data_IF_560445116754
#
_entry.id   IF_560445116754
#
_cell.length_a   1.000
_cell.length_b   1.000
_cell.length_c   1.000
_cell.angle_alpha   90.00
_cell.angle_beta   90.00
_cell.angle_gamma   90.00
#
_symmetry.space_group_name_H-M   'P 1'
#
loop_
_entity.id
_entity.type
_entity.pdbx_description
1 polymer ?
#
# COMPACT_ATOMS: atom_id res chain seq x y z
N UNK A 1 -3.26 12.89 -1.98
CA UNK A 1 -2.66 10.99 -1.30
C UNK A 1 -3.05 9.65 -2.72
N UNK A 2 -4.15 10.03 -2.97
CA UNK A 2 -4.51 8.93 -4.36
C UNK A 2 -3.41 9.40 -5.43
N UNK A 3 -3.35 10.44 -5.87
CA UNK A 3 -2.85 11.10 -7.35
C UNK A 3 -1.13 10.99 -7.35
N UNK A 4 -0.59 11.53 -5.84
CA UNK A 4 0.85 11.04 -5.48
C UNK A 4 1.47 9.80 -5.45
N UNK A 5 0.22 9.08 -5.28
CA UNK A 5 0.30 7.41 -5.31
C UNK A 5 0.45 7.12 -6.74
N UNK A 6 -0.84 7.75 -7.49
CA UNK A 6 -0.34 7.22 -8.92
C UNK A 6 0.82 7.25 -9.96
N UNK A 7 0.99 8.54 -9.45
CA UNK A 7 2.55 9.24 -9.95
C UNK A 7 3.50 8.06 -9.26
N UNK A 8 3.57 8.00 -7.93
CA UNK A 8 4.66 6.96 -7.79
C UNK A 8 4.21 5.26 -8.35
N UNK A 9 3.33 5.02 -8.43
CA UNK A 9 3.10 3.30 -9.20
C UNK A 9 3.77 4.00 -10.61
N UNK A 10 3.39 5.06 -11.06
CA UNK A 10 3.65 5.52 -12.81
C UNK A 10 5.55 5.92 -13.23
N UNK A 11 5.58 6.67 -11.96
CA UNK A 11 7.33 6.96 -12.67
C UNK A 11 8.22 6.44 -11.85
N UNK A 12 7.79 5.78 -10.26
CA UNK A 12 9.10 5.15 -9.56
C UNK A 12 8.51 3.72 -9.97
N UNK A 13 7.30 2.90 -9.77
CA UNK A 13 7.88 1.39 -9.84
C UNK A 13 7.07 1.08 -11.26
N UNK A 14 6.83 2.01 -12.22
CA UNK A 14 7.10 1.66 -13.92
C UNK A 14 5.63 0.44 -13.86
N UNK A 15 4.43 0.74 -12.93
CA UNK A 15 3.07 -0.35 -13.53
C UNK A 15 2.14 0.14 -14.35
N UNK A 16 1.87 -0.37 -15.36
CA UNK A 16 0.74 -0.42 -16.05
C UNK A 16 -0.16 0.40 -16.09
N UNK A 17 -1.07 0.78 -16.60
CA UNK A 17 -2.32 1.34 -16.05
C UNK A 17 -3.42 0.87 -15.53
N UNK A 18 -3.61 -0.66 -15.98
CA UNK A 18 -4.79 -1.03 -15.27
C UNK A 18 -4.23 -1.52 -14.00
N UNK A 19 -3.09 -2.02 -13.81
CA UNK A 19 -2.59 -1.67 -12.68
C UNK A 19 -2.84 -0.83 -11.58
N UNK A 20 -2.31 0.40 -12.34
CA UNK A 20 -2.69 1.65 -11.71
C UNK A 20 -3.84 1.96 -11.26
N UNK A 21 -4.63 1.72 -12.32
CA UNK A 21 -6.37 1.96 -12.19
C UNK A 21 -6.77 0.70 -11.11
N UNK A 22 -6.55 -0.26 -11.00
CA UNK A 22 -6.92 -1.45 -9.90
C UNK A 22 -5.77 -1.27 -8.57
N UNK A 23 -5.10 -0.97 -8.22
CA UNK A 23 -4.17 -0.49 -7.26
C UNK A 23 -4.65 0.71 -6.42
N UNK A 24 -4.99 2.28 -7.21
CA UNK A 24 -5.66 3.30 -6.90
C UNK A 24 -6.73 3.21 -5.83
N UNK A 25 -7.73 2.31 -6.98
CA UNK A 25 -9.47 2.05 -6.01
C UNK A 25 -9.07 0.69 -5.26
N UNK A 26 -8.06 0.36 -4.96
CA UNK A 26 -7.97 -1.00 -3.82
C UNK A 26 -7.53 0.13 -2.82
N UNK A 27 -6.64 1.10 -3.08
CA UNK A 27 -5.94 2.27 -2.08
C UNK A 27 -7.72 2.71 -1.13
N UNK A 28 -8.28 3.70 -2.24
CA UNK A 28 -9.02 4.36 -2.05
C UNK A 28 -10.15 3.43 -0.89
N UNK A 29 -10.54 2.81 -1.59
CA UNK A 29 -11.27 1.80 -0.40
C UNK A 29 -10.57 1.32 1.02
N UNK A 30 -9.78 1.34 0.99
CA UNK A 30 -8.48 0.53 2.12
C UNK A 30 -8.88 2.43 3.11
N UNK A 31 -8.78 3.57 2.57
CA UNK A 31 -8.42 4.91 3.57
C UNK A 31 -9.97 4.87 3.46
N UNK A 32 -10.95 4.61 3.03
CA UNK A 32 -12.57 5.06 3.33
C UNK A 32 -12.74 4.05 4.96
N UNK A 33 -12.40 2.46 4.27
CA UNK A 33 -12.71 1.86 5.50
C UNK A 33 -11.79 1.76 7.03
N UNK A 34 -10.50 2.59 6.66
CA UNK A 34 -9.22 3.04 7.79
C UNK A 34 -10.15 4.81 8.41
N UNK A 35 -10.18 5.67 7.80
CA UNK A 35 -11.15 6.44 7.78
C UNK A 35 -12.54 6.17 8.82
N UNK A 36 -13.71 4.99 8.63
CA UNK A 36 -14.26 4.68 9.08
C UNK A 36 -14.02 3.97 10.71
N UNK A 37 -12.89 3.41 10.38
CA UNK A 37 -12.75 2.25 11.96
C UNK A 37 -11.85 3.16 12.83
N UNK A 38 -11.19 4.21 12.59
CA UNK A 38 -9.90 4.61 13.13
C UNK A 38 -9.98 5.77 13.51
N UNK A 39 -11.03 6.54 12.77
CA UNK A 39 -11.31 8.16 13.21
C UNK A 39 -10.08 9.23 13.34
N UNK A 40 -8.81 9.12 12.21
CA UNK A 40 -7.89 9.13 12.56
C UNK A 40 -6.83 9.26 11.00
N UNK A 41 -6.33 9.78 11.03
CA UNK A 41 -5.17 10.60 9.72
C UNK A 41 -4.20 9.10 9.59
N UNK A 42 -4.10 9.15 8.66
CA UNK A 42 -2.90 7.28 7.72
C UNK A 42 -1.52 8.35 8.13
N UNK A 43 -1.16 8.34 9.08
CA UNK A 43 0.33 8.42 9.40
C UNK A 43 1.21 7.56 8.98
N UNK A 44 0.95 6.44 9.31
CA UNK A 44 2.17 5.04 9.06
C UNK A 44 0.67 3.56 8.58
N UNK A 45 1.46 2.83 8.46
CA UNK A 45 0.87 1.29 8.17
C UNK A 45 1.54 0.36 9.00
N UNK A 46 0.72 -0.21 10.29
CA UNK A 46 1.38 -0.71 11.38
C UNK A 46 0.94 -2.12 10.71
N UNK A 47 1.51 -3.26 11.46
CA UNK A 47 0.84 -4.81 11.54
C UNK A 47 -0.10 -4.76 12.05
N UNK A 48 -0.48 -4.34 12.91
CA UNK A 48 -2.33 -4.20 13.30
C UNK A 48 -3.00 -4.10 12.54
N UNK A 49 -2.71 -2.70 11.96
CA UNK A 49 -3.51 -1.86 10.41
C UNK A 49 -3.90 -2.66 9.15
N UNK A 50 -2.29 -3.79 8.91
CA UNK A 50 -2.55 -5.04 8.26
C UNK A 50 -3.58 -5.55 8.08
N UNK A 51 -3.35 -6.40 9.22
CA UNK A 51 -4.11 -7.51 9.62
C UNK A 51 -5.52 -7.21 9.72
N UNK A 52 -5.86 -6.22 10.53
CA UNK A 52 -6.82 -5.64 10.76
C UNK A 52 -8.26 -5.36 9.07
N UNK A 53 -7.52 -5.03 8.61
CA UNK A 53 -8.15 -4.41 7.35
C UNK A 53 -8.33 -6.02 6.69
N UNK A 54 -7.16 -6.86 6.99
CA UNK A 54 -7.29 -8.35 6.61
C UNK A 54 -8.30 -9.22 6.86
N UNK A 55 -8.69 -8.38 8.21
CA UNK A 55 -9.63 -9.72 9.05
C UNK A 55 -11.66 -8.97 7.98
N UNK A 56 -11.09 -7.70 8.57
CA UNK A 56 -12.44 -7.09 7.79
C UNK A 56 -12.65 -7.20 6.58
N UNK A 57 -11.64 -7.25 5.67
CA UNK A 57 -12.00 -8.05 3.92
C UNK A 57 -12.14 -9.72 4.06
N UNK A 58 -12.36 -10.45 5.29
CA UNK A 58 -12.21 -12.03 4.91
C UNK A 58 -13.66 -12.11 5.97
N UNK A 59 -14.27 -11.64 6.91
CA UNK A 59 -15.24 -11.56 8.09
C UNK A 59 -16.35 -10.62 7.41
N UNK A 60 -16.30 -9.05 7.22
CA UNK A 60 -17.20 -8.74 6.79
C UNK A 60 -17.64 -8.28 5.72
N UNK A 61 -16.59 -7.65 4.60
CA UNK A 61 -16.99 -8.18 3.34
C UNK A 61 -16.70 -9.53 2.39
N UNK A 62 -16.54 -10.61 2.83
CA UNK A 62 -16.99 -11.98 2.41
C UNK A 62 -15.77 -11.86 0.98
N UNK A 63 -15.02 -11.24 1.03
CA UNK A 63 -14.25 -11.50 -0.24
C UNK A 63 -13.72 -12.87 -0.70
N UNK A 64 -13.72 -13.22 -1.49
CA UNK A 64 -12.95 -14.91 -2.32
C UNK A 64 -11.28 -14.12 -1.63
N UNK A 65 -10.01 -15.17 -1.82
CA UNK A 65 -8.55 -15.15 -1.28
C UNK A 65 -8.19 -14.17 -2.69
N UNK A 66 -8.50 -14.34 -3.78
CA UNK A 66 -7.73 -13.37 -5.14
C UNK A 66 -7.82 -12.32 -4.84
N UNK A 67 -9.32 -11.53 -4.77
CA UNK A 67 -9.78 -10.33 -4.52
C UNK A 67 -8.77 -10.11 -3.08
N UNK A 68 -8.44 -10.55 -2.29
CA UNK A 68 -8.53 -9.91 -0.86
C UNK A 68 -6.46 -10.40 -1.36
N UNK A 69 -6.13 -11.34 -2.23
CA UNK A 69 -4.84 -11.13 -2.10
C UNK A 69 -4.31 -9.86 -3.06
N UNK A 70 -5.04 -9.33 -4.13
CA UNK A 70 -4.66 -8.35 -4.97
C UNK A 70 -4.82 -6.92 -4.48
N UNK A 71 -5.45 -6.47 -3.49
CA UNK A 71 -5.91 -5.53 -2.19
C UNK A 71 -4.78 -5.51 -1.55
N UNK A 72 -3.99 -6.65 -0.55
CA UNK A 72 -3.40 -6.69 -0.03
C UNK A 72 -1.93 -6.19 -0.78
N UNK A 73 -1.80 -6.93 -1.77
CA UNK A 73 -0.45 -6.01 -2.95
C UNK A 73 -0.61 -4.81 -3.04
N UNK A 74 -1.85 -4.24 -3.22
CA UNK A 74 -1.94 -3.11 -3.48
C UNK A 74 -1.13 -2.27 -2.24
N UNK A 75 -1.92 -2.77 -1.27
CA UNK A 75 -1.83 -2.06 0.57
C UNK A 75 -0.45 -2.11 0.94
N UNK A 76 0.25 -2.99 0.35
CA UNK A 76 2.04 -3.55 0.35
C UNK A 76 2.74 -2.05 -0.19
N UNK A 77 2.26 -2.18 -1.65
CA UNK A 77 3.00 -0.73 -2.17
C UNK A 77 2.63 0.50 -2.26
N UNK A 78 1.23 0.44 -1.63
CA UNK A 78 1.26 1.91 -0.76
C UNK A 78 1.63 1.96 0.45
N UNK A 79 2.06 1.00 1.49
CA UNK A 79 2.97 1.09 2.34
C UNK A 79 4.23 1.47 2.24
N UNK A 80 5.05 0.94 0.71
CA UNK A 80 6.43 1.52 0.06
C UNK A 80 6.57 3.26 -0.22
N UNK A 81 5.42 3.50 -0.91
CA UNK A 81 4.62 4.66 -1.08
C UNK A 81 5.03 5.57 0.07
N UNK A 82 4.19 5.34 1.20
CA UNK A 82 4.81 6.02 2.50
C UNK A 82 6.11 6.19 2.49
N UNK A 83 6.59 5.03 2.82
CA UNK A 83 8.22 4.90 3.66
C UNK A 83 9.09 6.03 2.61
N UNK A 84 8.67 5.88 0.89
CA UNK A 84 9.45 6.46 0.28
C UNK A 84 9.35 8.35 0.66
N UNK A 85 7.89 8.55 0.77
CA UNK A 85 7.61 10.09 1.40
C UNK A 85 7.87 10.50 2.59
N UNK A 86 8.03 9.50 3.70
CA UNK A 86 8.42 9.78 4.81
C UNK A 86 9.52 9.54 5.32
N UNK A 87 10.56 9.13 4.47
CA UNK A 87 11.35 8.20 4.87
C UNK A 87 12.29 8.90 6.19
N UNK A 88 12.38 8.09 7.34
CA UNK A 88 13.53 8.34 8.14
C UNK A 88 14.53 8.93 7.76
N UNK A 89 15.07 10.59 8.12
CA UNK A 89 15.99 10.89 7.84
C UNK A 89 17.69 9.96 7.94
N UNK A 90 17.37 9.07 8.41
CA UNK A 90 18.65 8.23 8.80
C UNK A 90 18.86 6.69 7.61
N UNK A 91 17.96 6.64 6.64
CA UNK A 91 17.38 5.40 5.94
C UNK A 91 18.68 5.73 4.78
N UNK A 92 19.96 4.48 5.06
CA UNK A 92 20.95 4.38 3.92
C UNK A 92 20.25 2.93 2.95
N UNK A 93 20.11 3.33 1.86
CA UNK A 93 19.86 2.48 1.12
C UNK A 93 20.53 1.44 0.72
N UNK A 94 20.17 0.01 1.66
CA UNK A 94 20.89 -1.46 1.40
C UNK A 94 21.48 -1.21 -0.31
N UNK A 95 22.51 -1.30 -0.86
CA UNK A 95 22.63 -1.32 -2.12
C UNK A 95 22.57 -3.15 -2.29
N UNK A 96 21.96 -3.83 -3.27
CA UNK A 96 22.04 -4.74 -3.65
C UNK A 96 23.33 -4.91 -3.80
N UNK A 97 23.75 -6.06 -3.47
CA UNK A 97 25.02 -6.91 -3.79
C UNK A 97 25.67 -6.45 -4.51
N UNK A 98 26.79 -5.51 -5.00
CA UNK A 98 27.50 -5.56 -6.55
C UNK A 98 28.18 -6.62 -6.49
N UNK A 99 28.00 -8.15 -7.50
CA UNK A 99 28.79 -8.93 -7.25
C UNK A 99 30.33 -8.46 -7.81
N UNK A 100 31.22 -8.36 -7.41
CA UNK A 100 32.65 -8.19 -7.25
C UNK A 100 32.80 -9.61 -8.35
N UNK A 101 33.00 -9.15 -9.73
CA UNK A 101 33.89 -9.61 -10.76
C UNK A 101 35.41 -8.44 -11.59
#
# INVERSE_FOLDING_TARGET
>A
MIEEFKKYLLYKEHKSSSTIKTYSRCIEQFIDWYHSSKNKDIFKLDRETINGYKEYLMLVEKMNAQTISVRLCALAMFNKFFYNKNAPKNYILRKKYESIN
#
